data_IF_258352097862
#
_entry.id   IF_258352097862
#
_cell.length_a   1.000
_cell.length_b   1.000
_cell.length_c   1.000
_cell.angle_alpha   90.00
_cell.angle_beta   90.00
_cell.angle_gamma   90.00
#
_symmetry.space_group_name_H-M   'P 1'
#
loop_
_entity.id
_entity.type
_entity.pdbx_description
1 polymer ?
#
# COMPACT_ATOMS: atom_id res chain seq x y z
N UNK A 1 32.27 -71.17 -42.04
CA UNK A 1 32.30 -69.17 -41.95
C UNK A 1 30.90 -68.71 -42.39
N UNK A 2 30.12 -68.55 -41.36
CA UNK A 2 29.36 -67.84 -41.82
C UNK A 2 28.60 -66.79 -40.71
N UNK A 3 28.55 -65.37 -40.86
CA UNK A 3 28.30 -64.43 -39.67
C UNK A 3 27.26 -63.87 -39.06
N UNK A 4 27.30 -63.81 -37.42
CA UNK A 4 26.54 -63.79 -36.86
C UNK A 4 25.97 -62.13 -36.73
N UNK A 5 24.92 -61.56 -37.65
CA UNK A 5 24.57 -59.62 -37.40
C UNK A 5 24.07 -59.71 -36.34
N UNK A 6 24.72 -58.70 -35.50
CA UNK A 6 24.17 -58.19 -34.36
C UNK A 6 23.30 -56.89 -34.74
N UNK A 7 21.70 -56.94 -34.69
CA UNK A 7 21.41 -55.23 -34.73
C UNK A 7 21.47 -54.95 -33.32
N UNK A 8 22.01 -53.26 -33.75
CA UNK A 8 21.81 -52.51 -32.69
C UNK A 8 20.84 -51.44 -33.32
N UNK A 9 19.65 -51.99 -31.73
CA UNK A 9 18.76 -50.71 -31.78
C UNK A 9 18.92 -49.58 -31.28
N UNK A 10 19.07 -48.53 -32.34
CA UNK A 10 19.62 -47.49 -31.71
C UNK A 10 18.18 -46.59 -31.47
N UNK A 11 17.81 -46.33 -30.21
CA UNK A 11 16.67 -46.16 -29.17
C UNK A 11 16.93 -44.35 -29.04
N UNK A 12 16.19 -43.23 -29.84
CA UNK A 12 16.56 -42.30 -29.94
C UNK A 12 15.67 -41.31 -28.95
N UNK A 13 15.99 -41.47 -27.84
CA UNK A 13 15.45 -40.69 -26.61
C UNK A 13 14.92 -39.29 -27.25
N UNK A 14 13.82 -38.23 -27.45
CA UNK A 14 13.90 -37.24 -27.36
C UNK A 14 13.68 -36.91 -26.29
N UNK A 15 14.16 -35.92 -25.62
CA UNK A 15 14.10 -34.86 -24.44
C UNK A 15 13.32 -33.57 -25.21
N UNK A 16 12.11 -33.94 -24.97
CA UNK A 16 11.58 -32.37 -25.31
C UNK A 16 11.80 -31.65 -24.18
N UNK A 17 12.52 -30.32 -24.65
CA UNK A 17 12.57 -29.17 -23.49
C UNK A 17 11.59 -28.25 -23.94
N UNK A 18 10.68 -28.71 -22.67
CA UNK A 18 9.65 -27.25 -22.55
C UNK A 18 10.02 -25.74 -22.77
N UNK A 19 10.11 -25.55 -23.33
CA UNK A 19 10.41 -23.87 -23.45
C UNK A 19 9.20 -23.43 -23.08
N UNK A 20 9.41 -23.02 -21.73
CA UNK A 20 8.76 -22.24 -21.58
C UNK A 20 8.73 -20.71 -22.00
N UNK A 21 7.63 -20.46 -22.73
CA UNK A 21 7.54 -18.82 -23.39
C UNK A 21 7.93 -18.28 -22.12
N UNK A 22 8.84 -16.76 -22.00
CA UNK A 22 8.86 -15.77 -21.15
C UNK A 22 7.44 -14.85 -20.91
N UNK A 23 6.80 -15.23 -22.47
CA UNK A 23 5.46 -14.52 -22.84
C UNK A 23 4.36 -15.06 -22.35
N UNK A 24 4.06 -16.86 -21.90
CA UNK A 24 3.15 -16.51 -20.93
C UNK A 24 3.64 -16.71 -19.17
N UNK A 25 4.86 -16.25 -19.28
CA UNK A 25 4.62 -15.76 -17.46
C UNK A 25 4.67 -14.64 -17.41
N UNK A 26 4.56 -13.55 -18.47
CA UNK A 26 3.82 -12.57 -18.39
C UNK A 26 2.32 -12.45 -18.47
N UNK A 27 2.05 -13.30 -19.52
CA UNK A 27 0.45 -13.25 -19.80
C UNK A 27 -0.29 -13.47 -18.48
N UNK A 28 0.10 -13.98 -17.51
CA UNK A 28 -0.39 -14.47 -16.16
C UNK A 28 -0.60 -12.69 -15.40
N UNK A 29 -0.32 -12.35 -15.49
CA UNK A 29 0.76 -11.33 -14.26
C UNK A 29 -0.70 -10.42 -14.08
N UNK A 30 -1.26 -10.27 -15.05
CA UNK A 30 -2.12 -8.56 -15.20
C UNK A 30 -3.45 -8.56 -14.86
N UNK A 31 -4.32 -9.96 -14.71
CA UNK A 31 -5.60 -10.67 -13.95
C UNK A 31 -5.73 -10.86 -13.08
N UNK A 32 -4.34 -10.73 -12.12
CA UNK A 32 -4.05 -11.46 -10.76
C UNK A 32 -3.88 -10.33 -10.06
N UNK A 33 -3.73 -9.05 -10.27
CA UNK A 33 -3.72 -7.71 -9.26
C UNK A 33 -4.61 -7.94 -8.58
N UNK A 34 -5.97 -7.18 -9.22
CA UNK A 34 -6.57 -7.31 -8.03
C UNK A 34 -7.20 -8.46 -7.50
N UNK A 35 -7.07 -9.45 -7.88
CA UNK A 35 -7.14 -10.89 -7.15
C UNK A 35 -6.45 -11.00 -5.90
N UNK A 36 -5.06 -10.61 -6.22
CA UNK A 36 -3.96 -10.65 -5.24
C UNK A 36 -4.26 -9.81 -4.30
N UNK A 37 -4.88 -8.42 -4.67
CA UNK A 37 -5.10 -7.11 -3.38
C UNK A 37 -6.37 -7.92 -2.50
N UNK A 38 -6.99 -8.59 -3.24
CA UNK A 38 -8.53 -9.37 -2.39
C UNK A 38 -7.81 -10.08 -1.15
N UNK A 39 -6.77 -10.79 -2.06
CA UNK A 39 -6.76 -12.27 -0.83
C UNK A 39 -5.27 -11.28 0.35
N UNK A 40 -4.88 -10.05 -0.13
CA UNK A 40 -4.20 -9.12 0.45
C UNK A 40 -4.98 -8.67 1.95
N UNK A 41 -6.02 -8.04 1.36
CA UNK A 41 -7.04 -7.08 1.96
C UNK A 41 -7.95 -8.02 3.28
N UNK A 42 -8.26 -9.53 2.80
CA UNK A 42 -8.81 -10.07 3.47
C UNK A 42 -8.26 -11.25 4.85
N UNK A 43 -6.58 -10.79 4.41
CA UNK A 43 -5.82 -11.81 5.38
C UNK A 43 -5.50 -10.66 6.69
N UNK A 44 -6.08 -11.41 7.66
CA UNK A 44 -6.02 -10.86 8.91
C UNK A 44 -4.59 -11.35 10.02
N UNK A 45 -4.29 -12.00 9.60
CA UNK A 45 -3.00 -12.46 10.46
C UNK A 45 -1.95 -11.69 10.66
N UNK A 46 -1.42 -12.06 12.22
CA UNK A 46 -1.15 -10.50 13.17
C UNK A 46 0.42 -10.32 12.75
N UNK A 47 1.52 -10.89 12.05
CA UNK A 47 2.81 -10.50 11.90
C UNK A 47 3.24 -11.06 10.22
N UNK A 48 4.36 -10.53 10.15
CA UNK A 48 5.12 -10.94 8.41
C UNK A 48 6.30 -12.42 8.77
N UNK A 49 6.31 -12.67 10.18
CA UNK A 49 7.19 -13.78 10.83
C UNK A 49 8.47 -13.61 11.37
N UNK A 50 7.98 -12.14 12.26
CA UNK A 50 9.04 -11.76 13.74
C UNK A 50 8.48 -10.44 14.27
N UNK A 51 8.61 -10.36 15.18
CA UNK A 51 8.30 -9.10 16.14
C UNK A 51 8.77 -7.78 15.60
N UNK A 52 9.35 -7.63 14.36
CA UNK A 52 9.92 -6.35 13.92
C UNK A 52 9.59 -6.34 12.53
N UNK A 53 8.61 -7.29 11.98
CA UNK A 53 7.88 -7.51 10.55
C UNK A 53 6.26 -7.12 10.56
N UNK A 54 6.45 -5.99 10.53
CA UNK A 54 4.52 -5.21 10.98
C UNK A 54 3.64 -5.82 9.59
N UNK A 55 2.50 -6.40 9.87
CA UNK A 55 1.64 -7.04 8.90
C UNK A 55 1.66 -6.37 7.37
N UNK A 56 1.44 -4.67 7.44
CA UNK A 56 2.06 -3.78 6.33
C UNK A 56 2.70 -4.16 5.39
N UNK A 57 4.09 -5.46 5.73
CA UNK A 57 5.03 -5.73 4.84
C UNK A 57 4.43 -7.22 4.35
N UNK A 58 3.59 -7.16 3.82
CA UNK A 58 3.23 -8.88 3.29
C UNK A 58 1.70 -8.80 3.42
N UNK A 59 0.49 -8.19 4.21
CA UNK A 59 -0.99 -7.78 4.01
C UNK A 59 -1.41 -6.36 3.77
N UNK A 60 -2.77 -6.64 3.46
CA UNK A 60 -3.58 -5.42 3.31
C UNK A 60 -2.80 -4.46 2.28
N UNK A 61 -3.22 -3.18 2.13
CA UNK A 61 -3.03 -2.72 0.87
C UNK A 61 -2.33 -1.22 1.14
N UNK A 62 -1.04 -0.87 0.89
CA UNK A 62 -0.83 0.59 0.86
C UNK A 62 -1.14 1.38 0.33
N UNK A 63 -1.82 2.56 0.34
CA UNK A 63 -2.71 3.20 -1.21
C UNK A 63 -2.56 4.72 -0.66
N UNK A 64 -2.25 5.24 -1.76
CA UNK A 64 -2.39 6.82 -1.94
C UNK A 64 -2.80 7.65 -2.66
N UNK A 65 -3.94 8.55 -1.87
CA UNK A 65 -4.77 9.15 -3.41
C UNK A 65 -3.74 9.95 -3.97
N UNK A 66 -3.45 10.61 -5.23
CA UNK A 66 -2.95 11.56 -6.01
C UNK A 66 -3.83 12.65 -7.08
N UNK A 67 -3.18 13.59 -7.51
CA UNK A 67 -4.09 14.60 -8.79
C UNK A 67 -2.87 14.16 -9.94
N UNK A 68 -3.02 13.66 -10.90
CA UNK A 68 -2.04 13.95 -12.05
C UNK A 68 -2.15 15.01 -12.63
N UNK A 69 -1.02 15.99 -13.24
CA UNK A 69 -1.11 17.11 -13.77
C UNK A 69 -0.17 17.43 -14.79
N UNK A 70 -0.16 18.31 -15.08
CA UNK A 70 1.31 18.73 -16.00
C UNK A 70 2.45 18.95 -15.39
N UNK A 71 3.87 18.15 -16.05
CA UNK A 71 4.66 18.49 -15.71
C UNK A 71 4.95 17.93 -14.04
N UNK A 72 4.22 17.47 -13.79
CA UNK A 72 5.02 15.89 -12.67
C UNK A 72 4.14 14.80 -12.68
N UNK A 73 4.62 13.25 -12.81
CA UNK A 73 4.15 12.50 -12.46
C UNK A 73 3.85 11.93 -10.81
N UNK A 74 2.46 11.54 -10.66
CA UNK A 74 1.64 11.32 -9.63
C UNK A 74 2.54 10.56 -8.68
N UNK A 75 3.36 9.43 -8.93
CA UNK A 75 3.56 8.56 -8.29
C UNK A 75 5.60 9.67 -7.86
N UNK A 76 6.00 10.71 -7.93
CA UNK A 76 7.27 11.40 -7.80
C UNK A 76 6.81 12.28 -6.32
N UNK A 77 7.49 12.00 -4.91
CA UNK A 77 7.31 13.04 -4.33
C UNK A 77 7.21 14.40 -4.62
N UNK A 78 5.89 15.37 -4.08
CA UNK A 78 6.15 16.16 -4.35
C UNK A 78 7.28 17.47 -3.56
N UNK A 79 7.24 18.29 -4.10
CA UNK A 79 8.28 19.49 -3.63
C UNK A 79 8.45 19.36 -1.71
N UNK A 80 7.12 19.32 -0.84
CA UNK A 80 6.86 19.23 0.00
C UNK A 80 7.34 17.87 0.46
N UNK A 81 6.94 16.92 0.38
CA UNK A 81 7.16 15.72 0.49
C UNK A 81 9.02 15.42 0.00
N UNK A 82 9.59 15.78 -0.51
CA UNK A 82 11.47 16.20 -0.88
C UNK A 82 11.31 17.35 0.49
N UNK A 83 11.16 17.87 0.86
CA UNK A 83 11.47 19.13 1.83
C UNK A 83 11.25 18.65 3.52
N UNK A 84 10.20 18.04 3.66
CA UNK A 84 10.25 17.28 4.72
C UNK A 84 10.15 15.65 4.65
N UNK A 85 10.98 15.19 4.08
CA UNK A 85 11.31 13.42 3.22
C UNK A 85 10.40 12.68 3.98
N UNK A 86 8.96 13.01 3.86
CA UNK A 86 7.63 12.10 4.22
C UNK A 86 7.04 11.91 3.11
N UNK A 87 6.26 11.13 2.63
CA UNK A 87 4.96 10.57 1.66
C UNK A 87 3.47 9.91 2.92
N UNK A 88 2.51 10.63 2.95
CA UNK A 88 1.68 10.12 3.35
C UNK A 88 1.03 8.88 2.58
N UNK A 89 0.62 7.96 2.87
CA UNK A 89 -0.28 6.79 2.51
C UNK A 89 -1.43 6.14 3.45
N UNK A 90 -2.18 5.68 2.96
CA UNK A 90 -3.16 4.75 3.70
C UNK A 90 -3.00 3.32 4.00
N UNK A 91 -3.44 2.82 4.94
CA UNK A 91 -3.70 1.63 4.83
C UNK A 91 -5.10 1.03 4.84
N UNK A 92 -5.10 -0.30 4.07
CA UNK A 92 -6.32 -1.00 4.38
C UNK A 92 -6.50 -2.19 4.57
N UNK A 93 -7.22 -3.07 5.24
CA UNK A 93 -7.27 -4.17 5.53
C UNK A 93 -8.56 -4.71 6.12
N UNK A 94 -8.75 -5.59 6.13
CA UNK A 94 -10.66 -6.47 6.17
C UNK A 94 -10.93 -5.81 7.49
N UNK A 95 -10.15 -5.66 8.55
CA UNK A 95 -10.00 -5.46 9.84
C UNK A 95 -9.16 -4.23 10.71
N UNK A 96 -9.45 -2.93 9.17
CA UNK A 96 -8.42 -1.91 9.28
C UNK A 96 -9.31 -0.85 7.92
N UNK A 97 -10.34 -0.81 8.10
CA UNK A 97 -10.87 -0.33 6.98
C UNK A 97 -11.85 1.06 7.29
N UNK A 98 -11.96 2.12 6.39
CA UNK A 98 -13.01 3.16 6.27
C UNK A 98 -13.41 3.25 5.31
N UNK A 99 -14.40 4.10 5.08
CA UNK A 99 -15.61 4.63 3.85
C UNK A 99 -15.12 5.17 2.75
N UNK A 100 -14.13 5.65 3.03
CA UNK A 100 -13.88 7.04 1.84
C UNK A 100 -12.17 7.63 2.59
N UNK A 101 -11.96 8.01 0.79
CA UNK A 101 -10.82 8.55 1.17
C UNK A 101 -10.78 10.17 1.43
N UNK A 102 -9.75 11.07 1.78
CA UNK A 102 -9.55 12.55 2.16
C UNK A 102 -9.85 13.31 1.55
N UNK A 103 -11.18 13.83 1.45
CA UNK A 103 -11.94 15.00 0.57
C UNK A 103 -12.71 14.23 -0.56
N UNK A 104 -13.04 13.03 -0.46
CA UNK A 104 -13.43 11.99 -1.49
C UNK A 104 -12.03 12.22 -2.68
N UNK A 105 -10.80 12.08 -2.19
CA UNK A 105 -9.90 11.34 -3.52
C UNK A 105 -10.57 10.56 -3.92
N UNK A 106 -10.42 10.09 -5.17
CA UNK A 106 -11.07 8.81 -6.12
C UNK A 106 -10.10 7.93 -6.82
N UNK A 107 -8.54 8.20 -6.90
CA UNK A 107 -7.70 7.77 -7.65
C UNK A 107 -5.98 8.32 -7.30
N UNK A 108 -5.27 7.05 -7.46
CA UNK A 108 -4.07 7.28 -7.09
C UNK A 108 -3.27 5.64 -7.45
N UNK A 109 -2.62 5.62 -6.48
CA UNK A 109 -1.64 3.92 -7.05
C UNK A 109 -1.33 3.70 -5.12
N UNK A 110 -1.41 2.24 -5.64
CA UNK A 110 -1.32 0.95 -4.27
C UNK A 110 0.49 0.68 -4.29
N UNK A 111 0.75 0.41 -3.49
CA UNK A 111 2.73 -0.66 -3.09
C UNK A 111 2.44 -2.09 -2.92
N UNK A 112 3.60 -2.47 -4.01
CA UNK A 112 3.29 -4.18 -3.47
C UNK A 112 4.30 -4.11 -1.76
N UNK A 113 3.87 -5.49 -1.78
CA UNK A 113 3.82 -5.90 -0.08
C UNK A 113 5.78 -6.22 -0.25
N UNK A 114 6.67 -6.49 0.71
CA UNK A 114 7.79 -6.84 0.35
C UNK A 114 8.18 -8.20 1.07
N UNK A 115 7.12 -8.49 1.90
CA UNK A 115 7.15 -9.90 2.00
C UNK A 115 5.78 -10.90 1.91
N UNK A 116 5.78 -12.43 1.84
CA UNK A 116 4.17 -12.91 2.07
C UNK A 116 4.43 -13.32 0.20
N UNK A 117 3.31 -14.55 -0.29
CA UNK A 117 3.24 -14.32 -0.99
C UNK A 117 2.48 -14.00 -2.51
N UNK A 118 2.21 -12.64 -2.19
CA UNK A 118 1.85 -11.32 -3.38
C UNK A 118 3.04 -10.32 -3.22
N UNK A 119 4.07 -10.34 -2.60
CA UNK A 119 5.54 -9.68 -2.45
C UNK A 119 5.47 -9.05 -3.86
N UNK A 120 6.31 -7.97 -4.35
CA UNK A 120 5.96 -7.81 -5.22
C UNK A 120 7.67 -7.75 -6.02
N UNK A 121 8.23 -7.62 -7.28
CA UNK A 121 9.46 -8.57 -7.81
C UNK A 121 10.45 -7.76 -6.99
N UNK A 122 11.43 -8.51 -7.11
CA UNK A 122 12.76 -8.54 -6.03
C UNK A 122 13.67 -7.13 -6.33
N UNK A 123 13.41 -6.45 -7.52
CA UNK A 123 14.15 -5.62 -7.76
C UNK A 123 13.76 -4.37 -7.74
N UNK A 124 12.33 -4.26 -7.02
CA UNK A 124 11.74 -3.07 -6.46
C UNK A 124 12.41 -2.24 -5.35
N UNK A 125 12.02 -1.30 -4.91
CA UNK A 125 12.44 -0.45 -3.80
C UNK A 125 11.56 -0.36 -2.50
N UNK A 126 12.72 -1.22 -1.72
CA UNK A 126 12.12 -1.27 -0.45
C UNK A 126 11.55 0.33 0.15
N UNK A 127 10.34 0.43 0.71
CA UNK A 127 10.32 1.87 0.83
C UNK A 127 9.91 1.62 2.56
N UNK A 128 10.48 2.99 3.20
CA UNK A 128 10.41 2.49 4.73
C UNK A 128 9.19 3.39 4.92
N UNK A 129 8.38 2.35 6.12
CA UNK A 129 7.19 3.09 6.71
C UNK A 129 7.60 3.30 8.23
N UNK A 130 7.52 4.25 8.33
CA UNK A 130 8.99 5.87 9.51
C UNK A 130 7.49 5.22 10.59
N UNK A 131 6.63 5.53 10.53
CA UNK A 131 5.86 5.84 11.69
C UNK A 131 4.03 5.34 10.54
N UNK A 132 3.08 5.34 11.81
CA UNK A 132 1.58 4.95 11.57
C UNK A 132 0.61 5.61 12.71
N UNK A 133 -0.67 6.17 12.11
CA UNK A 133 -1.63 7.09 12.62
C UNK A 133 -3.32 6.51 12.45
N UNK A 134 -3.82 5.53 13.87
CA UNK A 134 -4.97 5.19 13.86
C UNK A 134 -6.20 6.05 12.79
N UNK A 135 -5.83 7.76 13.07
CA UNK A 135 -6.59 8.48 12.39
C UNK A 135 -5.75 9.66 11.18
N UNK A 136 -6.36 10.25 10.57
CA UNK A 136 -5.76 11.17 10.19
C UNK A 136 -4.00 11.85 11.13
N UNK A 137 -3.31 11.52 10.55
CA UNK A 137 -1.98 12.01 11.36
C UNK A 137 -1.74 13.50 11.90
N UNK A 138 -2.58 14.52 10.31
CA UNK A 138 -2.03 15.79 10.23
C UNK A 138 -0.67 16.30 10.38
N UNK A 139 -0.06 15.31 9.38
CA UNK A 139 1.58 15.24 9.68
C UNK A 139 2.38 16.25 9.02
N UNK A 140 1.88 17.52 8.19
CA UNK A 140 1.41 18.72 7.18
C UNK A 140 1.86 19.40 9.01
N UNK A 141 1.59 19.22 10.21
CA UNK A 141 1.57 19.91 11.49
C UNK A 141 2.59 19.21 12.70
N UNK A 142 3.55 18.61 11.91
CA UNK A 142 4.31 17.57 12.69
C UNK A 142 5.67 17.69 12.00
N UNK A 143 6.50 19.23 12.33
CA UNK A 143 7.71 19.31 11.98
C UNK A 143 8.95 18.93 12.02
N UNK A 144 8.92 17.49 12.73
CA UNK A 144 10.12 17.10 13.14
C UNK A 144 9.67 15.71 13.03
N UNK A 145 11.00 15.15 12.90
CA UNK A 145 11.46 13.50 12.13
C UNK A 145 10.40 12.77 11.21
N UNK A 146 10.62 13.73 9.91
CA UNK A 146 9.76 13.50 8.52
C UNK A 146 8.07 13.49 9.23
N UNK A 147 7.47 14.10 9.82
CA UNK A 147 5.95 14.35 10.23
C UNK A 147 5.77 13.31 11.68
N UNK A 148 6.53 12.20 11.90
CA UNK A 148 6.56 11.50 12.99
C UNK A 148 6.11 12.07 14.41
N UNK A 149 6.83 13.30 14.35
CA UNK A 149 6.79 14.18 15.75
C UNK A 149 5.74 14.51 15.90
N UNK A 150 5.91 15.41 17.11
CA UNK A 150 4.72 15.52 18.03
C UNK A 150 4.04 16.98 16.79
N UNK A 151 3.07 17.68 16.89
CA UNK A 151 2.22 18.85 16.67
C UNK A 151 2.92 19.72 17.51
N UNK A 152 2.73 20.93 16.59
CA UNK A 152 3.05 22.29 17.01
C UNK A 152 1.48 22.35 18.54
N UNK A 153 0.57 22.23 18.13
CA UNK A 153 -0.66 22.21 19.17
C UNK A 153 -0.37 21.84 20.62
N UNK A 154 -0.07 20.16 20.33
CA UNK A 154 0.28 19.40 21.19
C UNK A 154 1.70 18.94 21.10
N UNK A 155 2.43 19.53 21.59
CA UNK A 155 3.74 19.20 21.92
C UNK A 155 4.30 18.27 22.80
N UNK A 156 3.63 17.84 23.98
CA UNK A 156 3.53 17.16 24.92
C UNK A 156 2.91 15.69 24.63
N UNK A 157 1.55 16.01 24.26
CA UNK A 157 0.52 14.50 23.95
C UNK A 157 0.74 13.91 22.92
N UNK A 158 1.32 14.70 22.07
CA UNK A 158 1.55 14.23 20.54
C UNK A 158 2.34 13.58 19.87
N UNK A 159 3.16 13.56 20.86
CA UNK A 159 4.83 12.56 20.58
C UNK A 159 4.17 11.05 20.40
N UNK A 160 5.65 10.71 20.08
CA UNK A 160 5.53 9.24 19.46
C UNK A 160 4.58 8.29 20.79
N UNK A 161 3.56 7.20 20.39
CA UNK A 161 2.86 6.57 21.48
C UNK A 161 3.78 5.98 22.91
N UNK A 162 4.92 4.85 21.59
CA UNK A 162 5.67 4.63 22.67
C UNK A 162 6.54 5.24 23.36
N UNK A 163 7.38 6.71 23.28
CA UNK A 163 7.79 7.38 24.04
C UNK A 163 7.25 8.00 25.31
N UNK A 164 5.94 7.69 25.31
CA UNK A 164 4.92 8.18 26.24
C UNK A 164 4.11 6.88 27.49
N UNK A 165 4.58 5.74 26.66
CA UNK A 165 4.42 4.49 27.29
C UNK A 165 2.37 3.86 26.89
N UNK A 166 1.93 4.71 25.86
CA UNK A 166 1.00 4.08 25.11
C UNK A 166 1.30 2.85 24.00
N UNK A 167 1.37 1.94 24.58
CA UNK A 167 1.44 0.76 23.44
C UNK A 167 0.30 -0.59 23.62
N UNK A 168 -0.58 0.19 24.06
CA UNK A 168 -1.93 -0.34 23.84
C UNK A 168 -2.89 0.58 22.99
N UNK A 169 -3.82 -0.15 22.64
CA UNK A 169 -5.26 0.41 21.64
C UNK A 169 -5.98 0.61 23.04
N UNK A 170 -5.95 0.43 23.87
CA UNK A 170 -6.77 0.48 25.65
C UNK A 170 -6.53 2.15 25.79
N UNK A 171 -4.93 1.59 25.72
CA UNK A 171 -4.33 3.08 26.23
C UNK A 171 -4.73 4.42 25.32
N UNK A 172 -3.99 3.86 23.72
CA UNK A 172 -4.22 5.09 22.89
C UNK A 172 -5.95 5.76 23.03
N UNK A 173 -6.76 4.49 22.80
CA UNK A 173 -8.05 5.20 23.11
C UNK A 173 -8.78 6.22 24.32
N UNK A 174 -7.84 6.07 24.93
CA UNK A 174 -8.15 6.60 26.79
C UNK A 174 -7.49 8.18 26.25
N UNK A 175 -6.51 7.99 25.97
CA UNK A 175 -5.40 9.54 25.17
C UNK A 175 -6.11 10.07 24.37
N UNK A 176 -6.73 9.70 23.31
CA UNK A 176 -7.47 9.92 22.31
C UNK A 176 -9.07 10.92 22.75
N UNK A 177 -9.75 10.12 23.88
CA UNK A 177 -10.60 10.71 24.29
C UNK A 177 -10.10 12.05 25.83
N UNK A 178 -9.11 12.20 25.81
CA UNK A 178 -8.37 12.85 26.95
C UNK A 178 -8.04 14.20 25.99
N UNK A 179 -8.17 14.33 24.76
CA UNK A 179 -8.07 15.06 24.26
C UNK A 179 -9.22 16.68 25.06
N UNK A 180 -8.48 17.78 24.89
CA UNK A 180 -9.65 18.52 25.36
C UNK A 180 -10.41 19.38 24.54
N UNK A 181 -11.80 19.51 24.93
CA UNK A 181 -12.74 19.83 24.48
C UNK A 181 -13.19 20.62 23.54
N UNK A 182 -13.51 20.85 22.46
CA UNK A 182 -13.38 21.72 21.61
C UNK A 182 -11.88 21.39 20.44
N UNK A 183 -10.77 20.59 20.88
CA UNK A 183 -9.68 20.25 20.08
C UNK A 183 -9.81 19.67 18.87
N UNK A 184 -9.05 19.87 18.41
CA UNK A 184 -8.82 18.33 16.69
C UNK A 184 -8.30 17.59 17.71
N UNK A 185 -8.93 16.60 17.94
CA UNK A 185 -8.25 15.20 18.30
C UNK A 185 -7.15 14.30 17.94
N UNK A 186 -7.39 15.27 16.16
CA UNK A 186 -6.40 14.37 15.13
C UNK A 186 -4.97 14.86 15.38
N UNK A 187 -4.99 16.41 16.16
CA UNK A 187 -3.52 16.50 16.63
C UNK A 187 -3.22 16.57 17.80
N UNK A 188 -4.20 16.40 18.44
CA UNK A 188 -3.81 15.51 19.95
C UNK A 188 -3.34 13.76 20.06
N UNK A 189 -3.33 13.08 18.89
CA UNK A 189 -3.46 11.44 19.11
C UNK A 189 -1.38 11.61 18.95
N UNK A 190 -1.25 10.55 19.10
CA UNK A 190 0.27 9.41 19.11
C UNK A 190 0.17 9.51 18.10
N UNK A 191 0.61 9.17 17.10
CA UNK A 191 1.91 7.74 16.20
C UNK A 191 2.27 7.17 16.88
N UNK A 192 2.35 5.47 15.79
CA UNK A 192 3.22 4.73 16.97
C UNK A 192 4.65 4.66 15.85
N UNK A 193 5.75 4.49 16.15
CA UNK A 193 7.14 4.24 15.37
C UNK A 193 6.92 2.55 15.31
N UNK A 194 7.37 2.66 13.63
CA UNK A 194 6.95 1.16 13.18
C UNK A 194 8.47 1.06 12.50
N UNK A 195 9.47 1.74 12.37
CA UNK A 195 10.53 1.49 11.47
C UNK A 195 11.68 0.34 11.88
N UNK A 196 11.79 -0.46 11.04
CA UNK A 196 12.82 -1.41 10.54
C UNK A 196 14.15 -1.30 11.91
N UNK A 197 14.37 0.36 12.59
CA UNK A 197 15.37 0.07 13.26
C UNK A 197 14.81 0.68 14.54
N UNK A 198 13.50 0.45 14.84
CA UNK A 198 12.73 1.33 15.87
C UNK A 198 13.46 1.08 17.50
N UNK A 199 14.03 2.16 17.97
CA UNK A 199 14.82 2.10 19.47
C UNK A 199 13.72 1.17 20.35
N UNK A 200 12.10 1.20 19.70
CA UNK A 200 10.85 0.62 20.65
C UNK A 200 10.93 -0.94 20.77
N UNK A 201 11.38 -1.09 20.15
CA UNK A 201 11.62 -2.81 19.79
C UNK A 201 10.39 -3.60 19.01
N UNK A 202 9.56 -4.26 19.37
CA UNK A 202 8.36 -4.49 19.19
C UNK A 202 7.01 -3.59 17.78
N UNK A 203 7.77 -3.72 16.68
CA UNK A 203 7.08 -2.71 15.58
C UNK A 203 6.03 -3.28 15.22
N UNK A 204 6.22 -5.01 15.11
CA UNK A 204 4.71 -5.40 14.78
C UNK A 204 4.20 -5.28 16.00
N UNK A 205 4.05 -5.56 17.20
CA UNK A 205 3.20 -5.11 18.23
C UNK A 205 2.53 -4.06 17.88
N UNK A 206 3.68 -2.84 18.00
CA UNK A 206 3.21 -1.33 17.63
C UNK A 206 1.89 -1.10 16.64
N UNK A 207 2.36 -1.77 15.55
CA UNK A 207 1.32 -1.91 14.35
C UNK A 207 -0.27 -2.30 14.43
N UNK A 208 0.06 -3.52 15.08
CA UNK A 208 -1.33 -4.08 15.44
C UNK A 208 -2.11 -3.47 16.17
N UNK A 209 -1.39 -2.97 17.19
CA UNK A 209 -2.19 -1.69 17.95
C UNK A 209 -3.00 -0.97 17.68
N UNK A 210 -2.43 -0.15 16.74
CA UNK A 210 -3.06 0.93 15.75
C UNK A 210 -4.28 0.39 14.86
N UNK A 211 -3.98 -0.96 14.55
CA UNK A 211 -5.29 -1.72 13.52
C UNK A 211 -6.29 -1.96 14.87
N UNK A 212 -5.83 -2.34 16.07
CA UNK A 212 -6.91 -2.54 17.40
C UNK A 212 -7.44 -1.32 17.78
N UNK A 213 -6.96 -0.15 17.67
CA UNK A 213 -7.08 1.40 17.93
C UNK A 213 -8.36 1.67 16.93
N UNK A 214 -7.85 1.31 15.48
CA UNK A 214 -9.41 1.41 14.58
C UNK A 214 -10.28 0.95 14.64
N UNK A 215 -10.61 -0.52 15.23
CA UNK A 215 -11.74 -1.03 15.71
C UNK A 215 -12.10 -0.71 16.45
N UNK A 216 -11.44 -0.14 17.94
CA UNK A 216 -12.09 0.13 18.78
C UNK A 216 -12.79 1.84 19.15
N UNK A 217 -12.42 2.78 17.50
CA UNK A 217 -12.76 3.47 17.02
C UNK A 217 -14.24 3.90 16.34
N UNK A 218 -14.16 2.27 15.68
CA UNK A 218 -15.51 2.03 15.39
C UNK A 218 -15.92 2.91 13.76
N UNK A 219 -17.10 4.05 14.27
CA UNK A 219 -17.87 4.65 12.98
C UNK A 219 -16.71 5.95 12.68
N UNK A 220 -16.32 6.25 14.38
CA UNK A 220 -15.20 7.31 14.38
C UNK A 220 -14.11 7.45 13.47
N UNK A 221 -13.68 6.18 13.16
CA UNK A 221 -12.15 5.98 12.25
C UNK A 221 -12.60 5.56 10.83
N UNK A 222 -13.80 4.81 10.88
CA UNK A 222 -14.79 4.20 9.65
C UNK A 222 -14.83 6.02 8.55
N UNK A 223 -15.49 6.75 9.01
CA UNK A 223 -15.91 7.99 8.65
C UNK A 223 -14.53 8.71 8.46
N UNK A 224 -13.42 8.73 8.89
CA UNK A 224 -12.39 9.10 8.47
C UNK A 224 -11.51 8.46 7.72
N UNK A 225 -9.87 8.21 8.41
CA UNK A 225 -8.97 7.75 7.22
C UNK A 225 -7.79 7.21 8.59
N UNK A 226 -7.12 6.46 8.42
CA UNK A 226 -5.59 6.01 9.14
C UNK A 226 -4.72 6.88 8.36
N UNK A 227 -2.90 6.73 8.73
CA UNK A 227 -2.15 7.17 8.13
C UNK A 227 -0.50 6.59 8.31
N UNK A 228 -0.06 6.02 7.06
CA UNK A 228 1.24 5.28 7.63
C UNK A 228 2.05 6.71 6.87
N UNK A 229 3.42 6.81 7.45
CA UNK A 229 4.23 7.74 6.76
C UNK A 229 5.37 7.20 6.75
N UNK A 230 5.66 7.28 5.14
CA UNK A 230 6.94 6.82 4.28
C UNK A 230 7.88 7.26 4.29
N UNK A 231 8.80 7.42 4.08
CA UNK A 231 10.19 7.99 3.63
C UNK A 231 10.30 8.55 2.52
N UNK A 232 10.33 9.71 2.37
CA UNK A 232 10.63 9.84 0.72
C UNK A 232 11.43 9.84 0.10
N UNK A 233 11.04 9.34 -1.00
CA UNK A 233 12.72 8.94 -2.46
C UNK A 233 13.13 9.99 -2.91
N UNK A 234 14.12 9.84 -3.57
CA UNK A 234 14.49 11.07 -4.60
C UNK A 234 13.24 11.37 -5.73
N UNK A 235 13.29 12.37 -5.86
CA UNK A 235 12.26 12.66 -6.77
C UNK A 235 12.77 12.17 -8.65
N UNK A 236 13.93 11.89 -8.74
CA UNK A 236 14.72 11.46 -9.59
C UNK A 236 14.74 9.92 -9.81
N UNK A 237 14.35 9.22 -8.77
CA UNK A 237 14.32 7.78 -8.77
C UNK A 237 13.67 7.20 -9.95
N UNK A 238 14.17 6.05 -10.73
CA UNK A 238 13.66 5.21 -11.66
C UNK A 238 12.27 5.21 -11.81
N UNK A 239 11.17 5.64 -12.36
CA UNK A 239 9.67 4.95 -12.07
C UNK A 239 9.79 3.42 -11.48
N UNK A 240 10.33 2.71 -13.22
CA UNK A 240 10.70 1.27 -12.76
C UNK A 240 11.19 0.38 -11.70
N UNK A 241 11.96 1.01 -10.52
CA UNK A 241 12.41 0.32 -9.22
C UNK A 241 11.41 0.87 -8.11
N UNK A 242 10.11 1.94 -8.07
CA UNK A 242 9.04 1.90 -7.33
C UNK A 242 8.30 0.64 -7.37
N UNK A 243 7.99 0.27 -5.89
CA UNK A 243 7.09 -0.82 -5.64
C UNK A 243 5.85 -0.91 -5.94
N UNK A 244 5.12 -0.41 -7.54
CA UNK A 244 4.07 0.27 -7.67
C UNK A 244 3.22 -0.81 -7.78
N UNK A 245 1.98 -0.98 -7.07
CA UNK A 245 1.33 -2.73 -7.43
C UNK A 245 -0.06 -2.33 -8.34
N UNK A 246 -0.58 -1.13 -8.39
CA UNK A 246 -1.50 -0.67 -9.08
C UNK A 246 -1.62 0.40 -9.14
N UNK A 247 -2.15 1.25 -10.07
CA UNK A 247 -3.16 2.53 -10.16
C UNK A 247 -4.71 2.00 -9.94
N UNK A 248 -5.23 3.29 -9.50
CA UNK A 248 -6.45 2.99 -8.95
C UNK A 248 -7.93 4.15 -8.95
N UNK A 249 -8.79 3.93 -9.23
CA UNK A 249 -10.00 5.05 -9.28
C UNK A 249 -11.13 3.98 -8.17
N UNK A 250 -11.70 5.06 -7.89
CA UNK A 250 -12.84 4.73 -6.83
C UNK A 250 -14.35 4.69 -7.50
N UNK A 251 -14.81 3.69 -7.99
CA UNK A 251 -16.60 3.70 -8.19
C UNK A 251 -17.21 2.61 -7.66
N UNK A 252 -18.76 3.24 -7.58
CA UNK A 252 -19.36 2.12 -6.84
C UNK A 252 -20.66 1.49 -7.81
N UNK A 253 -20.98 0.66 -7.78
CA UNK A 253 -22.34 -0.31 -9.09
C UNK A 253 -21.60 -0.45 -10.19
N UNK A 254 -22.38 0.06 -11.32
CA UNK A 254 -21.88 0.23 -12.54
C UNK A 254 -21.68 1.37 -12.61
N UNK A 255 -20.76 2.14 -12.05
CA UNK A 255 -20.68 3.56 -12.58
C UNK A 255 -19.16 3.36 -13.33
N UNK A 256 -19.20 3.96 -14.19
CA UNK A 256 -17.93 4.41 -14.99
C UNK A 256 -16.45 4.92 -14.62
N UNK A 257 -16.72 5.62 -13.01
CA UNK A 257 -15.60 6.30 -12.54
C UNK A 257 -15.54 7.42 -13.02
N UNK A 258 -15.95 8.21 -14.60
CA UNK A 258 -15.77 9.25 -14.81
C UNK A 258 -13.70 9.84 -14.93
N UNK A 259 -14.09 11.09 -13.67
CA UNK A 259 -12.61 11.63 -13.98
C UNK A 259 -11.55 10.86 -13.00
N UNK A 260 -12.33 10.30 -12.53
CA UNK A 260 -10.90 9.48 -11.45
C UNK A 260 -10.33 8.62 -12.11
N UNK A 261 -11.66 7.64 -12.85
CA UNK A 261 -10.93 6.86 -14.11
C UNK A 261 -9.77 7.13 -15.46
N UNK A 262 -10.43 8.66 -15.37
CA UNK A 262 -9.32 9.46 -16.37
C UNK A 262 -8.07 9.76 -15.77
N UNK A 263 -8.20 10.28 -14.74
CA UNK A 263 -6.71 10.53 -14.05
C UNK A 263 -6.36 9.06 -14.06
N UNK A 264 -6.37 7.64 -13.51
CA UNK A 264 -5.86 6.62 -13.43
C UNK A 264 -5.12 6.41 -14.37
N UNK A 265 -5.87 6.95 -15.86
CA UNK A 265 -5.89 6.19 -17.17
C UNK A 265 -4.59 7.05 -18.11
N UNK A 266 -4.66 8.30 -16.80
CA UNK A 266 -3.47 8.84 -17.83
C UNK A 266 -2.39 9.15 -16.46
N UNK A 267 -1.94 8.27 -15.85
CA UNK A 267 -1.18 7.86 -14.39
C UNK A 267 -0.71 6.44 -15.53
N UNK A 268 -1.24 5.83 -15.89
CA UNK A 268 -0.94 4.39 -16.77
C UNK A 268 -0.60 4.71 -17.62
N UNK A 269 -0.94 5.76 -18.56
CA UNK A 269 -0.10 6.03 -19.79
C UNK A 269 1.40 6.54 -19.53
N UNK A 270 1.40 7.23 -18.75
CA UNK A 270 2.62 8.70 -18.17
C UNK A 270 3.56 7.35 -17.46
N UNK A 271 3.10 6.65 -17.12
CA UNK A 271 4.35 5.62 -16.74
C UNK A 271 4.77 4.59 -17.42
N UNK A 272 3.69 3.90 -18.61
CA UNK A 272 4.17 3.48 -19.75
C UNK A 272 5.02 3.95 -20.87
N UNK A 273 4.92 5.15 -20.81
CA UNK A 273 5.58 6.21 -21.77
C UNK A 273 7.18 6.35 -21.01
N UNK A 274 6.74 6.76 -19.90
CA UNK A 274 8.11 6.82 -19.01
C UNK A 274 9.44 5.86 -18.98
N UNK A 275 8.46 4.65 -18.64
CA UNK A 275 9.52 3.21 -18.24
C UNK A 275 9.36 2.16 -19.83
N UNK A 276 9.04 3.29 -20.98
CA UNK A 276 9.39 2.28 -22.30
C UNK A 276 8.26 1.03 -22.33
N UNK A 277 7.64 0.74 -21.78
CA UNK A 277 6.40 -0.13 -21.94
C UNK A 277 6.03 -0.81 -21.22
N UNK A 278 6.50 -0.73 -19.38
CA UNK A 278 6.80 -1.41 -18.25
C UNK A 278 4.48 -1.27 -17.63
N UNK A 279 4.06 -2.29 -17.77
CA UNK A 279 2.66 -2.29 -17.37
C UNK A 279 2.38 -2.42 -15.95
N UNK A 280 1.81 -1.19 -15.79
CA UNK A 280 1.23 -1.13 -14.28
C UNK A 280 -0.47 -1.53 -14.48
N UNK A 281 -1.22 -1.84 -14.02
CA UNK A 281 -2.71 -2.45 -14.06
C UNK A 281 -3.35 -0.78 -13.50
N UNK A 282 -4.67 -0.83 -13.87
CA UNK A 282 -5.74 0.03 -13.50
C UNK A 282 -6.55 -1.28 -12.33
N UNK A 283 -6.82 -0.83 -10.88
CA UNK A 283 -7.95 -1.57 -10.71
C UNK A 283 -8.99 -0.77 -10.45
N UNK A 284 -9.91 -1.00 -10.54
CA UNK A 284 -11.29 -0.52 -9.62
C UNK A 284 -11.53 -0.60 -8.35
N UNK A 285 -11.44 0.26 -7.63
CA UNK A 285 -11.91 0.21 -6.13
C UNK A 285 -13.49 0.30 -6.11
N UNK A 286 -14.05 -0.20 -4.89
CA UNK A 286 -15.43 -0.07 -4.35
C UNK A 286 -15.31 0.10 -2.67
N UNK A 287 -15.06 1.16 -2.22
CA UNK A 287 -15.23 1.37 -0.58
C UNK A 287 -15.96 0.51 -0.14
N UNK A 288 -16.27 0.13 1.24
CA UNK A 288 -16.99 -0.55 2.25
C UNK A 288 -17.93 0.45 2.11
N UNK A 289 -19.62 0.87 2.29
CA UNK A 289 -20.71 1.53 2.84
C UNK A 289 -20.99 1.65 4.17
N UNK A 290 -20.55 0.57 4.85
CA UNK A 290 -20.83 0.26 6.09
C UNK A 290 -19.18 -0.41 6.68
N UNK A 291 -19.83 -0.66 7.84
CA UNK A 291 -18.63 -1.40 8.92
C UNK A 291 -18.57 -2.96 8.38
N UNK A 292 -19.86 -3.66 8.30
CA UNK A 292 -19.99 -4.94 7.94
C UNK A 292 -19.78 -5.56 6.35
N UNK A 293 -19.57 -4.18 5.28
CA UNK A 293 -19.09 -4.26 3.80
C UNK A 293 -17.47 -4.54 4.12
N UNK A 294 -17.11 -5.37 2.66
CA UNK A 294 -15.82 -5.09 2.35
C UNK A 294 -15.24 -4.35 1.53
N UNK A 295 -14.24 -4.20 0.97
CA UNK A 295 -13.59 -3.26 -0.03
C UNK A 295 -13.66 -4.43 -1.41
N UNK A 296 -14.10 -3.77 -2.44
CA UNK A 296 -13.93 -4.82 -3.41
C UNK A 296 -13.30 -4.07 -4.93
N UNK A 297 -12.40 -5.08 -5.18
CA UNK A 297 -11.19 -5.14 -6.42
C UNK A 297 -11.69 -5.73 -7.74
N UNK A 298 -11.62 -4.67 -8.38
CA UNK A 298 -11.60 -5.15 -9.71
C UNK A 298 -10.94 -4.86 -10.91
N UNK A 299 -10.15 -5.51 -11.82
CA UNK A 299 -9.68 -5.68 -13.03
C UNK A 299 -10.62 -5.58 -14.23
N UNK A 300 -10.10 -4.39 -14.97
CA UNK A 300 -11.26 -4.61 -15.91
C UNK A 300 -10.55 -3.98 -17.13
N UNK A 301 -10.95 -4.82 -18.41
CA UNK A 301 -9.58 -4.94 -19.73
C UNK A 301 -9.60 -3.45 -20.21
N UNK A 302 -11.31 -2.81 -20.27
CA UNK A 302 -11.71 -1.40 -20.75
C UNK A 302 -11.52 -0.35 -19.72
N UNK A 303 -10.99 -0.84 -18.74
CA UNK A 303 -10.37 0.63 -18.20
C UNK A 303 -8.58 0.83 -18.54
N UNK A 304 -8.44 0.35 -18.61
CA UNK A 304 -6.67 0.10 -19.58
C UNK A 304 -6.37 0.81 -20.15
N UNK A 305 -5.45 1.83 -20.53
CA UNK A 305 -5.07 2.91 -21.56
C UNK A 305 -4.32 2.42 -22.06
N UNK A 306 -3.22 1.34 -21.92
CA UNK A 306 -2.05 1.02 -22.85
C UNK A 306 -2.80 -0.27 -23.04
N UNK A 307 -1.69 -1.47 -23.74
CA UNK A 307 -2.19 -2.69 -24.47
C UNK A 307 -1.33 -3.17 -22.71
N UNK A 308 -2.11 -4.40 -22.66
CA UNK A 308 -2.35 -5.46 -22.00
C UNK A 308 -1.29 -6.87 -22.41
N UNK A 309 -0.40 -6.65 -21.91
CA UNK A 309 0.84 -7.88 -21.55
C UNK A 309 -0.23 -9.39 -22.65
#
# INVERSE_FOLDING_TARGET
>A
MSKMLYRFAFVATFIWAASVNAAEVLSTATAHTARDMWHQYMDTHGDCGSNTAPVFLCTGIIIRETVPGPGYYSWQPSPEDVATGRVSFSYLRKDAKFGGFKNGGSNGFTLFPVLGPYKGPADKTKLEVLCAFPMDGWTDRRSTDHGCGPTQTFPAQSVLCQQQGIVTAEAWLNHWNAAPAGSNRNLYQCGFDVRHGSPFGDTTGAFNQLIRAMQLLGETEFHDHNELVIDAWPANLNPAELPIQSFFYVASGSEAGGQALANAQKDQKDYYDVTNGDFVPIVRITPPQSMSDDYDFHFRPEDQAVPIP
#
